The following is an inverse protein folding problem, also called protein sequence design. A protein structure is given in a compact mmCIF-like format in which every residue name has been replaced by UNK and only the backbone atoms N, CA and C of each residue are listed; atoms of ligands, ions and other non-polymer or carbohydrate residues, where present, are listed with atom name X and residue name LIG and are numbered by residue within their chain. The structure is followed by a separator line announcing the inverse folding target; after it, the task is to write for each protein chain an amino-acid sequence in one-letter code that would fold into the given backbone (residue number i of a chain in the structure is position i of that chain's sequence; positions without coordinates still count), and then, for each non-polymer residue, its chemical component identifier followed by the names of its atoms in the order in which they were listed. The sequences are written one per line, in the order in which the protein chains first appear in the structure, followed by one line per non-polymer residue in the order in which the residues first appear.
data_IF_617382996133
#
_entry.id   IF_617382996133
#
_cell.length_a   1.000
_cell.length_b   1.000
_cell.length_c   1.000
_cell.angle_alpha   90.00
_cell.angle_beta   90.00
_cell.angle_gamma   90.00
#
_symmetry.space_group_name_H-M   'P 1'
#
loop_
_entity.id
_entity.type
_entity.pdbx_description
1 polymer ?
#
# COMPACT_ATOMS: atom_id res chain seq x y z
N UNK A 1 -48.85 48.90 -24.49
CA UNK A 1 -49.74 48.68 -23.57
C UNK A 1 -47.97 47.30 -23.10
N UNK A 2 -47.31 47.26 -22.28
CA UNK A 2 -46.36 46.50 -21.61
C UNK A 2 -46.36 44.99 -22.69
N UNK A 3 -45.01 44.13 -22.72
CA UNK A 3 -43.65 43.97 -22.02
C UNK A 3 -42.72 43.68 -22.43
N UNK A 4 -41.33 43.88 -22.66
CA UNK A 4 -40.50 43.42 -22.85
C UNK A 4 -40.06 41.98 -22.30
N UNK A 5 -39.30 41.25 -22.80
CA UNK A 5 -38.12 40.14 -21.94
C UNK A 5 -37.69 39.21 -22.89
N UNK A 6 -36.76 39.69 -23.47
CA UNK A 6 -35.35 38.83 -23.59
C UNK A 6 -35.25 37.68 -22.43
N UNK A 7 -34.90 36.72 -23.63
CA UNK A 7 -34.28 35.21 -23.23
C UNK A 7 -33.32 34.81 -24.04
N UNK A 8 -32.19 34.66 -23.64
CA UNK A 8 -31.06 34.06 -23.74
C UNK A 8 -30.89 33.12 -23.99
N UNK A 9 -30.79 32.24 -25.22
CA UNK A 9 -30.02 30.92 -25.56
C UNK A 9 -28.46 30.16 -24.51
N UNK A 10 -29.06 30.08 -23.03
CA UNK A 10 -28.09 29.44 -21.69
C UNK A 10 -27.37 28.40 -22.59
N UNK A 11 -26.44 27.87 -22.92
CA UNK A 11 -25.28 27.50 -23.49
C UNK A 11 -25.75 26.46 -22.09
N UNK A 12 -26.53 25.57 -21.66
CA UNK A 12 -25.83 24.52 -20.60
C UNK A 12 -24.98 23.90 -20.49
N UNK A 13 -23.45 24.79 -20.10
CA UNK A 13 -22.13 23.68 -19.76
C UNK A 13 -22.82 22.64 -18.73
N UNK A 14 -23.00 21.55 -19.24
CA UNK A 14 -22.60 20.02 -18.15
C UNK A 14 -21.40 19.96 -17.74
N UNK A 15 -20.97 21.07 -16.70
CA UNK A 15 -20.24 20.45 -15.65
C UNK A 15 -20.07 19.15 -15.44
N UNK A 16 -19.13 18.27 -16.52
CA UNK A 16 -18.40 17.16 -16.04
C UNK A 16 -17.69 17.98 -14.54
N UNK A 17 -18.35 17.35 -13.61
CA UNK A 17 -17.61 17.12 -12.61
C UNK A 17 -16.98 15.06 -12.34
N UNK A 18 -16.09 15.40 -13.43
CA UNK A 18 -15.39 13.99 -13.31
C UNK A 18 -14.56 14.06 -11.98
N UNK A 19 -15.31 13.25 -11.01
CA UNK A 19 -14.72 13.16 -10.04
C UNK A 19 -13.63 12.04 -10.29
N UNK A 20 -12.35 12.59 -10.50
CA UNK A 20 -11.40 11.69 -10.32
C UNK A 20 -11.03 10.97 -9.08
N UNK A 21 -11.75 10.00 -9.07
CA UNK A 21 -11.58 9.04 -8.27
C UNK A 21 -10.10 9.28 -7.44
N UNK A 22 -9.56 9.95 -5.89
CA UNK A 22 -8.71 9.66 -5.81
C UNK A 22 -8.21 8.32 -5.51
N UNK A 23 -7.37 7.86 -6.31
CA UNK A 23 -6.75 6.36 -6.39
C UNK A 23 -6.11 6.18 -5.06
N UNK A 24 -6.28 4.90 -4.44
CA UNK A 24 -6.14 4.99 -2.73
C UNK A 24 -5.05 5.03 -2.87
N UNK A 25 -3.69 5.91 -2.16
CA UNK A 25 -2.56 6.07 -2.20
C UNK A 25 -1.82 4.47 -1.58
N UNK A 26 -0.87 3.40 -2.57
CA UNK A 26 -0.82 2.86 -1.95
C UNK A 26 -0.07 2.26 -0.68
N UNK A 27 -0.21 1.16 -0.29
CA UNK A 27 0.23 1.06 1.58
C UNK A 27 1.72 1.55 1.95
N UNK A 28 2.48 1.24 0.97
CA UNK A 28 3.60 1.78 1.11
C UNK A 28 4.27 3.26 0.93
N UNK A 29 3.11 3.92 0.33
CA UNK A 29 3.58 5.17 0.60
C UNK A 29 2.90 6.40 1.20
N UNK A 30 1.76 5.23 2.12
CA UNK A 30 1.19 5.76 3.04
C UNK A 30 2.43 6.67 4.25
N UNK A 31 2.01 7.90 4.25
CA UNK A 31 2.94 8.88 5.20
C UNK A 31 3.26 8.30 6.34
N UNK A 32 2.38 7.46 7.36
CA UNK A 32 3.19 7.07 8.18
C UNK A 32 4.33 5.79 7.91
N UNK A 33 4.28 5.30 6.99
CA UNK A 33 4.86 4.07 6.34
C UNK A 33 6.26 4.71 5.90
N UNK A 34 6.36 5.94 5.13
CA UNK A 34 7.55 6.69 4.84
C UNK A 34 8.18 7.35 6.27
N UNK A 35 7.07 7.64 7.07
CA UNK A 35 7.78 8.01 8.08
C UNK A 35 8.53 6.93 8.91
N UNK A 36 7.87 6.05 8.99
CA UNK A 36 8.92 4.84 9.97
C UNK A 36 9.71 4.22 9.08
N UNK A 37 10.16 4.21 7.58
CA UNK A 37 11.29 4.25 6.66
C UNK A 37 12.51 4.58 7.01
N UNK A 38 12.12 6.16 7.26
CA UNK A 38 13.23 7.23 7.37
C UNK A 38 13.90 6.79 8.79
N UNK A 39 12.54 6.84 9.81
CA UNK A 39 13.32 6.43 11.11
C UNK A 39 14.64 5.10 11.35
N UNK A 40 14.04 4.41 10.78
CA UNK A 40 15.46 3.23 10.27
C UNK A 40 17.23 3.85 10.09
N UNK A 41 16.78 4.59 9.25
CA UNK A 41 18.60 5.52 9.32
C UNK A 41 18.96 4.39 8.24
N UNK A 42 18.75 4.13 7.41
CA UNK A 42 19.44 3.35 5.69
C UNK A 42 20.61 4.17 5.53
N UNK A 43 21.21 3.61 5.31
CA UNK A 43 22.78 4.32 4.48
C UNK A 43 22.77 3.89 2.86
N UNK A 44 23.52 4.97 1.99
CA UNK A 44 22.96 5.05 0.82
C UNK A 44 23.59 3.10 0.05
N UNK A 45 23.83 2.10 0.65
CA UNK A 45 24.75 1.00 0.62
C UNK A 45 23.20 -0.03 0.96
N UNK A 46 22.74 0.34 1.94
CA UNK A 46 21.51 -0.57 2.31
C UNK A 46 20.15 -0.12 1.70
N UNK A 47 19.67 0.99 1.64
CA UNK A 47 18.60 1.28 0.78
C UNK A 47 18.63 0.55 -0.42
N UNK A 48 19.52 -0.25 -1.58
CA UNK A 48 19.29 -0.91 -2.41
C UNK A 48 18.28 -2.28 -2.20
N UNK A 49 19.52 -2.49 -0.96
CA UNK A 49 18.97 -4.37 -0.50
C UNK A 49 17.82 -4.24 0.66
N UNK A 50 16.99 -3.16 1.28
CA UNK A 50 16.17 -2.76 1.64
C UNK A 50 14.68 -2.74 1.11
N UNK A 51 15.00 -1.76 -0.06
CA UNK A 51 13.81 -1.98 -1.28
C UNK A 51 13.81 -3.09 -1.81
N UNK A 52 14.98 -3.66 -2.32
CA UNK A 52 14.79 -5.58 -2.89
C UNK A 52 13.58 -6.26 -1.49
N UNK A 53 14.06 -6.56 -0.39
CA UNK A 53 13.72 -6.97 0.54
C UNK A 53 12.00 -6.81 0.94
N UNK A 54 11.80 -5.22 0.48
CA UNK A 54 10.52 -4.85 0.37
C UNK A 54 9.68 -5.37 -0.51
N UNK A 55 10.55 -5.10 -1.95
CA UNK A 55 9.41 -5.61 -3.35
C UNK A 55 9.56 -6.62 -3.39
N UNK A 56 10.43 -7.21 -2.83
CA UNK A 56 10.39 -9.44 -2.62
C UNK A 56 9.35 -9.74 -1.63
N UNK A 57 8.59 -8.98 -0.37
CA UNK A 57 7.62 -9.41 0.15
C UNK A 57 6.12 -9.13 -0.37
N UNK A 58 6.23 -7.82 -1.41
CA UNK A 58 4.75 -7.32 -1.66
C UNK A 58 4.98 -8.49 -2.67
N UNK A 59 6.16 -8.82 -3.82
CA UNK A 59 5.82 -10.03 -4.65
C UNK A 59 5.25 -11.28 -4.19
N UNK A 60 5.69 -11.74 -3.28
CA UNK A 60 5.35 -12.92 -2.37
C UNK A 60 3.50 -13.19 -2.13
N UNK A 61 3.41 -11.66 -1.42
CA UNK A 61 1.62 -11.34 -0.98
C UNK A 61 1.13 -11.27 -2.35
N UNK A 62 1.09 -10.75 -3.18
CA UNK A 62 0.32 -10.97 -4.22
C UNK A 62 0.50 -11.85 -5.02
N UNK A 63 1.42 -12.85 -5.17
CA UNK A 63 1.22 -14.03 -5.67
C UNK A 63 0.77 -15.11 -4.77
N UNK A 64 0.67 -14.77 -3.61
CA UNK A 64 0.15 -15.67 -1.98
C UNK A 64 -1.52 -15.77 -2.88
N UNK A 65 -1.84 -14.59 -2.37
CA UNK A 65 -3.49 -13.83 -2.39
C UNK A 65 -3.91 -14.60 -4.02
N UNK A 66 -3.56 -14.09 -5.48
CA UNK A 66 -3.67 -14.58 -6.42
C UNK A 66 -4.16 -16.25 -6.67
N UNK A 67 -3.28 -16.84 -6.02
CA UNK A 67 -3.26 -18.55 -5.97
C UNK A 67 -4.61 -18.22 -4.97
N UNK A 68 -4.86 -17.73 -3.59
CA UNK A 68 -5.99 -17.71 -2.68
C UNK A 68 -7.42 -17.23 -3.83
N UNK A 69 -7.50 -16.86 -4.78
CA UNK A 69 -8.68 -16.05 -5.21
C UNK A 69 -8.85 -16.59 -6.39
N UNK A 70 -7.87 -17.32 -7.20
CA UNK A 70 -7.95 -18.42 -7.82
C UNK A 70 -8.16 -19.86 -7.38
N UNK A 71 -8.65 -20.54 -6.23
CA UNK A 71 -8.24 -21.25 -5.74
C UNK A 71 -10.18 -21.90 -5.69
N UNK A 72 -10.05 -22.91 -5.43
CA UNK A 72 -11.87 -23.28 -5.38
C UNK A 72 -11.95 -23.41 -3.90
N UNK A 73 -11.22 -23.51 -3.05
CA UNK A 73 -11.47 -23.23 -1.50
C UNK A 73 -11.08 -21.91 -1.30
N UNK A 74 -12.26 -21.03 -0.89
CA UNK A 74 -11.71 -19.94 -0.55
C UNK A 74 -12.76 -20.09 0.91
N UNK A 75 -13.09 -21.04 1.39
CA UNK A 75 -13.38 -20.75 3.00
C UNK A 75 -12.22 -20.70 3.71
N UNK A 76 -12.82 -19.40 4.92
CA UNK A 76 -11.63 -18.58 5.62
C UNK A 76 -10.35 -17.71 4.66
N UNK A 77 -10.67 -17.29 3.53
CA UNK A 77 -9.82 -16.25 3.01
C UNK A 77 -9.25 -15.52 3.51
N UNK A 78 -9.97 -14.91 4.23
CA UNK A 78 -9.02 -13.94 5.36
C UNK A 78 -8.08 -14.18 5.96
N UNK A 79 -8.16 -15.17 6.98
CA UNK A 79 -6.99 -16.07 7.90
C UNK A 79 -6.34 -16.85 6.96
N UNK A 80 -6.57 -16.98 5.73
CA UNK A 80 -5.37 -17.43 4.88
C UNK A 80 -4.55 -16.86 4.20
N UNK A 81 -4.60 -15.64 4.23
CA UNK A 81 -4.20 -14.13 3.36
C UNK A 81 -3.67 -13.72 4.60
N UNK A 82 -3.76 -13.39 5.87
CA UNK A 82 -3.49 -13.58 7.25
C UNK A 82 -1.82 -14.23 7.44
N UNK A 83 -2.37 -15.61 7.08
CA UNK A 83 -1.07 -16.88 7.20
C UNK A 83 -0.06 -16.24 6.24
N UNK A 84 -0.32 -15.97 4.74
CA UNK A 84 0.71 -15.96 3.75
C UNK A 84 1.39 -14.64 4.75
N UNK A 85 0.74 -13.74 4.49
CA UNK A 85 1.37 -12.20 5.09
C UNK A 85 2.25 -12.59 5.81
N UNK A 86 2.04 -13.38 7.15
CA UNK A 86 2.88 -13.58 7.81
C UNK A 86 4.47 -14.62 7.42
N UNK A 87 3.97 -15.47 6.35
CA UNK A 87 4.84 -16.13 6.00
C UNK A 87 5.56 -14.69 5.01
N UNK A 88 5.58 -14.18 3.87
CA UNK A 88 6.25 -12.96 3.49
C UNK A 88 6.83 -12.82 4.27
N UNK A 89 6.49 -12.14 5.42
CA UNK A 89 7.44 -11.25 6.10
C UNK A 89 8.46 -11.90 7.08
N UNK A 90 8.25 -12.69 7.22
CA UNK A 90 9.35 -13.85 7.67
C UNK A 90 10.64 -13.65 6.98
N UNK A 91 10.02 -14.19 5.19
CA UNK A 91 10.75 -14.05 4.40
C UNK A 91 11.76 -12.24 4.44
N UNK A 92 10.77 -11.51 4.56
CA UNK A 92 11.39 -9.89 4.67
C UNK A 92 12.33 -10.14 5.82
N UNK A 93 11.96 -10.43 6.79
CA UNK A 93 12.93 -10.36 8.13
C UNK A 93 13.89 -10.99 8.29
N UNK A 94 14.14 -12.49 7.60
CA UNK A 94 15.55 -13.04 7.26
C UNK A 94 16.70 -11.89 6.20
N UNK A 95 16.04 -11.47 5.11
CA UNK A 95 16.94 -10.63 3.96
C UNK A 95 17.19 -9.24 5.34
N UNK A 96 16.27 -9.13 5.71
CA UNK A 96 16.59 -7.49 6.72
C UNK A 96 18.02 -8.05 7.36
N UNK A 97 17.32 -8.88 8.37
CA UNK A 97 18.63 -9.47 9.53
C UNK A 97 19.83 -9.56 9.01
N UNK A 98 20.19 -9.50 7.11
CA UNK A 98 21.39 -9.87 6.97
C UNK A 98 22.37 -8.58 7.10
N UNK A 99 21.65 -7.32 6.73
CA UNK A 99 22.44 -6.25 6.50
C UNK A 99 22.06 -4.76 7.43
N UNK A 100 21.50 -4.98 8.31
CA UNK A 100 20.62 -4.18 9.37
C UNK A 100 21.30 -4.39 10.71
N UNK A 101 21.98 -3.56 11.29
CA UNK A 101 21.95 -3.41 12.90
C UNK A 101 21.14 -4.00 13.65
N UNK A 102 21.84 -3.90 15.17
CA UNK A 102 20.62 -4.66 16.35
C UNK A 102 20.44 -3.17 16.41
N UNK A 103 20.76 -2.15 16.28
CA UNK A 103 20.35 -0.67 16.46
C UNK A 103 18.86 -0.52 15.44
N UNK A 104 19.00 -1.12 14.44
CA UNK A 104 18.11 -0.45 12.92
C UNK A 104 17.15 -1.70 13.03
N UNK A 105 17.15 -2.78 13.86
CA UNK A 105 16.13 -3.63 13.78
C UNK A 105 14.68 -3.47 14.26
N UNK A 106 14.84 -2.86 15.56
CA UNK A 106 13.66 -2.71 16.36
C UNK A 106 12.67 -1.56 15.28
N UNK A 107 13.79 -0.49 14.75
CA UNK A 107 12.91 0.69 13.55
C UNK A 107 12.29 -0.36 12.55
N UNK A 108 12.88 -1.26 12.23
CA UNK A 108 12.97 -1.64 10.98
C UNK A 108 11.46 -2.69 11.16
N UNK A 109 11.23 -2.99 12.66
CA UNK A 109 10.04 -4.07 12.94
C UNK A 109 8.93 -2.57 13.12
N UNK A 110 9.40 -1.93 13.87
CA UNK A 110 8.10 -0.54 14.01
C UNK A 110 7.34 -0.42 12.11
N UNK A 111 8.41 -0.39 11.34
CA UNK A 111 8.06 -0.31 9.70
C UNK A 111 7.30 -1.24 9.31
N UNK A 112 7.58 -2.48 9.60
CA UNK A 112 6.93 -3.59 8.95
C UNK A 112 5.88 -3.71 9.63
N UNK A 113 5.46 -3.82 10.41
CA UNK A 113 4.48 -3.67 11.44
C UNK A 113 3.27 -2.13 10.64
N UNK A 114 3.75 -1.18 10.91
CA UNK A 114 2.81 0.16 9.56
C UNK A 114 2.49 -0.18 8.79
N UNK A 115 3.35 -1.00 7.86
CA UNK A 115 3.76 -1.29 6.20
C UNK A 115 2.29 -2.60 6.56
N UNK A 116 2.27 -3.36 7.46
CA UNK A 116 1.06 -4.64 7.41
C UNK A 116 0.04 -3.79 7.73
N UNK A 117 -0.01 -3.54 8.64
CA UNK A 117 -1.53 -2.70 9.37
C UNK A 117 -2.11 -1.64 8.16
N UNK A 118 -1.53 -0.75 7.60
CA UNK A 118 -1.69 -0.30 6.05
C UNK A 118 -2.25 -1.08 5.10
N UNK A 119 -1.82 -2.38 4.70
CA UNK A 119 -2.10 -3.31 3.88
C UNK A 119 -3.74 -3.73 4.77
N UNK A 120 -3.71 -3.94 6.04
CA UNK A 120 -5.40 -4.36 5.95
C UNK A 120 -6.69 -3.52 5.63
N UNK A 121 -6.37 -2.29 5.43
CA UNK A 121 -7.06 -1.53 4.36
C UNK A 121 -7.50 -1.77 3.05
N UNK A 122 -6.63 -2.75 2.39
CA UNK A 122 -6.88 -2.89 0.72
C UNK A 122 -7.46 -4.57 0.75
N UNK A 123 -7.81 -5.13 1.60
CA UNK A 123 -8.47 -6.44 1.62
C UNK A 123 -10.59 -6.53 1.61
#
# INVERSE_FOLDING_TARGET
MFRFFAGVVGLSLLAAQGVAAEQPTPAFMQKDVLKAALEIGLTEEQQPKFRDGVTNFMNCRIAAFNRLMKGRDQVDIERKMKSKTKGCAKGMNKAMGEFLTEEQMPKYEHYRETLIDNMKGMG
#
